data_IF_288616371716
#
_entry.id   IF_288616371716
#
_cell.length_a   1.000
_cell.length_b   1.000
_cell.length_c   1.000
_cell.angle_alpha   90.00
_cell.angle_beta   90.00
_cell.angle_gamma   90.00
#
_symmetry.space_group_name_H-M   'P 1'
#
loop_
_entity.id
_entity.type
_entity.pdbx_description
1 polymer ?
#
# COMPACT_ATOMS: atom_id res chain seq x y z
N UNK A 1 6.76 -2.34 -1.43
CA UNK A 1 7.46 -1.51 -0.18
C UNK A 1 8.23 -1.12 -0.08
N UNK A 2 9.43 -2.18 0.33
CA UNK A 2 10.98 -1.23 0.03
C UNK A 2 11.31 -0.61 -1.33
N UNK A 3 10.97 -0.77 -2.48
CA UNK A 3 11.26 -0.05 -3.36
C UNK A 3 10.97 1.26 -3.76
N UNK A 4 9.56 1.45 -2.93
CA UNK A 4 8.94 2.82 -2.48
C UNK A 4 9.63 3.26 -1.84
N UNK A 5 9.93 3.02 -0.62
CA UNK A 5 11.08 3.70 -0.05
C UNK A 5 11.80 4.25 -0.58
N UNK A 6 12.95 3.03 -0.91
CA UNK A 6 13.74 3.80 -1.83
C UNK A 6 14.14 4.87 -2.77
N UNK A 7 12.83 4.72 -3.69
CA UNK A 7 12.46 5.76 -4.66
C UNK A 7 12.31 6.84 -3.53
N UNK A 8 11.35 7.33 -2.93
CA UNK A 8 11.13 7.97 -2.39
C UNK A 8 12.33 8.60 -1.21
N UNK A 9 13.45 7.81 -0.84
CA UNK A 9 14.26 8.68 -0.34
C UNK A 9 15.09 8.99 -1.42
N UNK A 10 15.54 8.67 -2.22
CA UNK A 10 16.47 8.98 -3.35
C UNK A 10 15.55 10.63 -3.86
N UNK A 11 14.53 10.92 -4.12
CA UNK A 11 13.99 12.02 -4.43
C UNK A 11 14.14 13.13 -3.40
N UNK A 12 14.42 12.52 -1.99
CA UNK A 12 14.94 13.97 -1.05
C UNK A 12 13.44 13.95 0.09
N UNK A 13 12.60 13.16 -0.09
CA UNK A 13 11.73 12.83 0.59
C UNK A 13 11.54 11.43 1.75
N UNK A 14 10.53 11.82 2.81
CA UNK A 14 10.50 10.63 3.85
C UNK A 14 9.34 9.53 3.28
N UNK A 15 9.80 8.30 3.43
CA UNK A 15 8.43 7.40 3.03
C UNK A 15 7.85 7.23 4.77
N UNK A 16 6.75 7.13 4.59
CA UNK A 16 6.11 6.97 5.75
C UNK A 16 5.31 5.58 5.07
N UNK A 17 5.42 4.22 5.81
CA UNK A 17 4.71 3.71 5.48
C UNK A 17 3.35 2.99 6.26
N UNK A 18 2.28 2.29 5.81
CA UNK A 18 1.50 1.37 6.26
C UNK A 18 1.46 -0.33 5.42
N UNK A 19 1.31 -1.35 5.66
CA UNK A 19 1.43 -2.50 5.38
C UNK A 19 0.19 -3.19 5.00
N UNK A 20 -0.34 -3.05 3.66
CA UNK A 20 -1.36 -3.43 3.39
C UNK A 20 -1.33 -4.83 3.28
N UNK A 21 -0.24 -6.17 3.14
CA UNK A 21 -0.32 -7.69 3.39
C UNK A 21 1.03 -7.92 3.09
N UNK A 22 1.27 -9.11 3.98
CA UNK A 22 2.85 -9.62 4.25
C UNK A 22 2.77 -10.47 2.96
N UNK A 23 4.17 -10.17 2.10
CA UNK A 23 4.35 -11.53 1.10
C UNK A 23 5.38 -12.19 1.73
N UNK A 24 5.33 -13.92 0.68
CA UNK A 24 6.12 -14.65 0.69
C UNK A 24 6.74 -14.89 -0.73
N UNK A 25 7.93 -14.37 -0.55
CA UNK A 25 8.57 -14.14 -2.08
C UNK A 25 10.23 -13.94 -2.18
N UNK A 26 10.39 -14.23 -3.23
CA UNK A 26 12.03 -14.06 -3.18
C UNK A 26 12.16 -13.22 -5.04
N UNK A 27 13.55 -13.43 -5.19
CA UNK A 27 13.99 -12.25 -6.73
C UNK A 27 13.50 -13.08 -7.97
N UNK A 28 12.83 -14.49 -7.45
CA UNK A 28 12.74 -15.32 -8.88
C UNK A 28 10.88 -15.64 -8.83
N UNK A 29 10.25 -15.23 -8.12
CA UNK A 29 8.68 -16.00 -7.14
C UNK A 29 8.07 -15.08 -6.54
N UNK A 30 6.56 -15.06 -6.21
CA UNK A 30 5.83 -15.26 -5.37
C UNK A 30 5.93 -16.19 -4.90
N UNK A 31 5.06 -16.44 -3.85
CA UNK A 31 4.64 -18.04 -2.98
C UNK A 31 3.32 -17.73 -2.69
N UNK A 32 3.22 -16.78 -1.89
CA UNK A 32 1.62 -16.11 -1.39
C UNK A 32 1.90 -14.93 -0.92
N UNK A 33 0.37 -14.73 -0.33
CA UNK A 33 0.57 -13.71 0.75
C UNK A 33 -0.55 -13.86 1.67
N UNK A 34 -0.44 -13.08 2.54
CA UNK A 34 -1.16 -12.96 4.19
C UNK A 34 -2.27 -11.11 4.22
N UNK A 35 -3.26 -11.04 3.74
CA UNK A 35 -3.25 -8.85 3.73
C UNK A 35 -3.57 -8.89 5.17
N UNK A 36 -3.21 -8.00 5.49
CA UNK A 36 -3.85 -6.75 6.49
C UNK A 36 -5.15 -7.41 6.82
N UNK A 37 -5.74 -6.91 7.90
CA UNK A 37 -6.65 -6.57 8.13
C UNK A 37 -6.90 -4.99 8.02
N UNK A 38 -8.32 -4.85 7.78
CA UNK A 38 -8.81 -3.21 7.61
C UNK A 38 -8.85 -2.56 8.85
N UNK A 39 -8.71 -3.04 10.11
CA UNK A 39 -8.62 -2.23 11.08
C UNK A 39 -7.55 -1.70 11.25
N UNK A 40 -6.75 -3.26 11.39
CA UNK A 40 -5.10 -2.32 11.55
C UNK A 40 -4.81 -1.79 10.24
N UNK A 41 -4.87 -1.85 8.89
CA UNK A 41 -4.52 -0.80 7.94
C UNK A 41 -5.10 0.74 8.31
N UNK A 42 -6.09 0.73 9.16
CA UNK A 42 -6.88 1.88 9.29
C UNK A 42 -5.81 2.85 10.80
N UNK A 43 -5.73 1.27 11.40
CA UNK A 43 -4.86 2.16 12.67
C UNK A 43 -3.37 2.15 12.02
N UNK A 44 -2.69 1.47 11.25
CA UNK A 44 -1.24 1.92 10.99
C UNK A 44 -1.51 3.69 9.92
N UNK A 45 -2.29 3.46 9.24
CA UNK A 45 -2.62 5.01 8.33
C UNK A 45 -2.92 5.87 9.24
N UNK A 46 -3.76 5.97 10.32
CA UNK A 46 -3.74 7.10 11.52
C UNK A 46 -2.67 6.87 12.69
N UNK A 47 -2.04 6.21 12.77
CA UNK A 47 -0.75 6.39 13.64
C UNK A 47 0.52 7.35 13.02
N UNK A 48 0.30 7.26 11.84
CA UNK A 48 1.36 7.81 10.37
C UNK A 48 1.14 8.99 10.79
N UNK A 49 -0.10 9.77 10.15
CA UNK A 49 -0.87 10.96 10.10
C UNK A 49 -1.01 11.74 11.23
N UNK A 50 -0.73 11.20 12.54
CA UNK A 50 -0.98 11.82 13.58
C UNK A 50 0.53 12.26 13.95
N UNK A 51 1.36 11.82 13.50
CA UNK A 51 3.21 11.80 13.82
C UNK A 51 3.57 12.77 12.78
N UNK A 52 3.17 12.67 11.51
CA UNK A 52 4.20 13.35 10.20
C UNK A 52 3.10 13.80 9.45
N UNK A 53 3.74 14.98 9.01
CA UNK A 53 2.55 15.88 8.00
C UNK A 53 2.78 15.06 6.60
N UNK A 54 1.65 14.45 6.48
CA UNK A 54 1.82 13.88 5.23
C UNK A 54 0.77 15.20 4.49
N UNK A 55 1.45 14.65 2.96
CA UNK A 55 0.84 15.49 1.67
C UNK A 55 0.44 14.37 0.55
N UNK A 56 1.04 13.15 0.37
CA UNK A 56 0.78 12.43 -0.69
C UNK A 56 0.68 10.94 -0.18
N UNK A 57 0.12 10.55 -1.04
CA UNK A 57 -0.10 8.97 -0.75
C UNK A 57 0.10 8.33 -1.75
N UNK A 58 0.59 7.26 -1.51
CA UNK A 58 0.76 6.38 -2.65
C UNK A 58 0.74 5.12 -2.32
N UNK A 59 -0.88 4.00 -3.40
CA UNK A 59 -1.14 2.58 -2.76
C UNK A 59 -0.30 1.82 -3.89
N UNK A 60 0.36 0.93 -3.62
CA UNK A 60 0.44 -0.23 -4.66
C UNK A 60 -1.12 -1.52 -4.21
N UNK A 61 0.46 -2.69 -4.07
CA UNK A 61 -0.48 -3.93 -3.75
C UNK A 61 -1.79 -3.52 -2.56
N UNK A 62 -2.89 -3.94 -2.71
CA UNK A 62 -3.78 -3.85 -1.34
C UNK A 62 -4.43 -5.03 -1.06
N UNK A 63 -4.34 -6.11 -1.76
CA UNK A 63 -4.54 -7.89 -0.98
C UNK A 63 -5.97 -8.19 -1.33
N UNK A 64 -6.82 -7.05 -0.88
CA UNK A 64 -8.16 -7.48 -0.80
C UNK A 64 -9.34 -6.39 -1.00
N UNK A 65 -10.50 -6.43 -1.36
CA UNK A 65 -11.57 -5.66 -0.91
C UNK A 65 -11.48 -4.49 -0.03
N UNK A 66 -11.50 -5.29 1.15
CA UNK A 66 -12.02 -4.35 2.15
C UNK A 66 -10.70 -3.49 2.33
N UNK A 67 -9.39 -3.85 1.95
CA UNK A 67 -8.52 -2.98 1.92
C UNK A 67 -8.40 -1.68 1.15
N UNK A 68 -9.17 -1.59 -0.34
CA UNK A 68 -9.32 -0.85 -0.68
C UNK A 68 -10.68 0.56 -0.27
N UNK A 69 -11.51 -0.37 0.25
CA UNK A 69 -12.75 0.29 0.73
C UNK A 69 -11.95 0.94 1.97
N UNK A 70 -11.09 0.37 2.99
CA UNK A 70 -10.43 1.22 3.48
C UNK A 70 -9.56 2.57 3.34
N UNK A 71 -8.74 1.96 2.52
CA UNK A 71 -7.95 3.25 2.09
C UNK A 71 -8.67 4.65 1.19
N UNK A 72 -10.04 3.64 0.92
CA UNK A 72 -10.96 4.66 -0.10
C UNK A 72 -12.04 6.12 1.32
N UNK A 73 -12.03 5.00 2.51
CA UNK A 73 -12.26 5.76 3.35
C UNK A 73 -11.11 6.66 4.07
N UNK A 74 -10.29 6.56 4.49
CA UNK A 74 -8.93 7.28 4.59
C UNK A 74 -9.06 8.40 3.79
N UNK A 75 -8.61 8.48 2.75
CA UNK A 75 -8.96 9.12 2.12
C UNK A 75 -9.85 10.42 1.90
N UNK A 76 -11.17 10.00 2.33
CA UNK A 76 -11.84 10.86 2.22
C UNK A 76 -12.25 11.86 3.32
N UNK A 77 -11.63 11.33 4.52
CA UNK A 77 -11.15 12.13 5.62
C UNK A 77 -9.98 13.31 5.59
N UNK A 78 -9.14 13.13 4.41
CA UNK A 78 -8.00 13.75 4.16
C UNK A 78 -8.01 14.02 1.99
N UNK A 79 -8.85 15.08 1.98
CA UNK A 79 -9.09 15.46 0.70
C UNK A 79 -8.25 16.47 0.33
N UNK A 80 -7.37 16.65 1.29
CA UNK A 80 -6.11 17.68 0.79
C UNK A 80 -4.86 16.99 0.00
N UNK A 81 -4.69 15.39 0.24
CA UNK A 81 -3.69 14.54 -0.21
C UNK A 81 -3.83 13.90 -1.17
N UNK A 82 -2.44 14.33 -2.37
CA UNK A 82 -2.55 13.79 -3.46
C UNK A 82 -2.40 12.33 -3.28
N UNK A 83 -3.01 11.54 -4.31
CA UNK A 83 -3.21 9.89 -4.52
C UNK A 83 -2.55 9.51 -5.74
N UNK A 84 -1.30 8.90 -5.37
CA UNK A 84 -1.67 7.95 -6.56
C UNK A 84 -1.54 6.62 -6.40
N UNK A 85 -2.12 6.12 -7.66
CA UNK A 85 -2.70 4.78 -7.83
C UNK A 85 -1.42 3.78 -8.62
N UNK A 86 -1.00 2.86 -8.22
CA UNK A 86 0.05 2.18 -9.03
C UNK A 86 -0.89 0.14 -8.96
N UNK A 87 -1.53 -0.29 -9.66
CA UNK A 87 -2.33 -0.52 -9.28
C UNK A 87 -1.66 -2.42 -9.87
N UNK A 88 -1.21 -2.59 -9.08
CA UNK A 88 0.13 -3.53 -9.29
C UNK A 88 -0.94 -5.10 -8.85
N UNK A 89 -0.71 -6.36 -10.17
CA UNK A 89 -1.83 -7.11 -10.90
C UNK A 89 -0.61 -8.41 -10.22
N UNK A 90 0.64 -8.26 -10.60
CA UNK A 90 1.08 -9.20 -11.09
C UNK A 90 2.92 -8.69 -10.62
N UNK A 91 3.77 -9.26 -9.85
CA UNK A 91 5.25 -8.70 -9.36
C UNK A 91 6.18 -8.82 -10.08
N UNK A 92 7.07 -8.14 -10.54
CA UNK A 92 7.79 -8.12 -11.71
C UNK A 92 8.66 -9.83 -11.56
N UNK A 93 8.53 -10.33 -11.03
CA UNK A 93 8.98 -12.04 -10.82
C UNK A 93 7.90 -12.73 -11.94
N UNK A 94 6.75 -12.18 -11.94
CA UNK A 94 5.72 -12.99 -12.82
C UNK A 94 4.60 -13.22 -12.24
N UNK A 95 4.44 -13.33 -10.73
CA UNK A 95 3.72 -14.00 -9.41
C UNK A 95 2.37 -12.86 -9.48
N UNK A 96 1.46 -13.70 -9.24
CA UNK A 96 -0.06 -12.45 -8.68
C UNK A 96 0.13 -12.16 -7.55
N UNK A 97 -0.25 -10.57 -7.11
CA UNK A 97 0.22 -10.21 -6.30
C UNK A 97 -0.93 -9.74 -5.47
N UNK A 98 -2.03 -10.25 -5.92
CA UNK A 98 -3.20 -9.09 -6.05
C UNK A 98 -4.79 -10.24 -6.74
N UNK A 99 -5.45 -10.01 -6.09
CA UNK A 99 -7.12 -10.53 -7.01
C UNK A 99 -7.33 -9.59 -8.14
N UNK A 100 -7.75 -10.12 -9.16
CA UNK A 100 -8.31 -9.26 -10.34
C UNK A 100 -9.49 -8.38 -9.32
N UNK A 101 -10.26 -9.04 -8.93
CA UNK A 101 -11.21 -8.40 -8.70
C UNK A 101 -11.63 -7.40 -7.85
N UNK A 102 -9.91 -7.46 -6.68
CA UNK A 102 -9.87 -5.92 -5.74
C UNK A 102 -9.22 -4.69 -6.21
N UNK A 103 -8.88 -4.85 -7.71
CA UNK A 103 -8.28 -3.55 -8.21
C UNK A 103 -9.45 -3.18 -9.58
N UNK A 104 -10.60 -3.86 -9.13
CA UNK A 104 -11.70 -3.21 -10.57
C UNK A 104 -12.72 -2.50 -9.35
#
# INVERSE_FOLDING_TARGET
MQADIEAIGQSGAHAAIACTALTIQNSQQVFGFEATSKELLLAQAHAVVGDLPIKCVKSGMLGTTDNIAALAEFLREHPDYLYVLDPVLVANSGGSLGDQATLV
#
